data_IF_730144478660
#
_entry.id   IF_730144478660
#
_cell.length_a   1.000
_cell.length_b   1.000
_cell.length_c   1.000
_cell.angle_alpha   90.00
_cell.angle_beta   90.00
_cell.angle_gamma   90.00
#
_symmetry.space_group_name_H-M   'P 1'
#
loop_
_entity.id
_entity.type
_entity.pdbx_description
1 polymer ?
#
# COMPACT_ATOMS: atom_id res chain seq x y z
N UNK A 1 -26.76 2.06 -13.52
CA UNK A 1 -26.30 3.14 -14.41
C UNK A 1 -25.66 4.08 -13.93
N UNK A 2 -24.52 4.73 -13.94
CA UNK A 2 -23.96 6.44 -13.30
C UNK A 2 -24.59 7.59 -14.12
N UNK A 3 -24.65 8.14 -13.33
CA UNK A 3 -25.12 9.48 -13.71
C UNK A 3 -24.23 10.14 -13.85
N UNK A 4 -25.27 10.88 -14.67
CA UNK A 4 -24.10 12.03 -15.82
C UNK A 4 -22.86 12.75 -14.45
N UNK A 5 -23.91 13.29 -13.75
CA UNK A 5 -22.73 14.09 -12.57
C UNK A 5 -21.19 13.52 -12.20
N UNK A 6 -21.89 12.36 -11.39
CA UNK A 6 -20.55 11.50 -11.20
C UNK A 6 -19.60 11.27 -12.09
N UNK A 7 -20.03 11.01 -13.47
CA UNK A 7 -19.04 10.90 -14.56
C UNK A 7 -18.19 11.85 -14.47
N UNK A 8 -18.36 12.94 -14.51
CA UNK A 8 -17.88 14.22 -14.96
C UNK A 8 -16.73 14.33 -13.27
N UNK A 9 -16.74 13.87 -12.31
CA UNK A 9 -15.77 13.61 -11.33
C UNK A 9 -14.97 12.54 -11.39
N UNK A 10 -15.15 11.49 -12.76
CA UNK A 10 -14.07 10.48 -13.04
C UNK A 10 -13.06 11.09 -14.42
N UNK A 11 -12.30 11.29 -14.03
CA UNK A 11 -11.10 11.22 -15.28
C UNK A 11 -10.71 10.29 -16.17
N UNK A 12 -10.20 10.63 -17.16
CA UNK A 12 -10.17 9.27 -18.40
C UNK A 12 -8.88 8.73 -17.86
N UNK A 13 -7.92 9.18 -17.20
CA UNK A 13 -7.34 8.06 -16.77
C UNK A 13 -6.83 7.38 -15.07
N UNK A 14 -7.83 6.86 -14.95
CA UNK A 14 -8.13 6.40 -13.95
C UNK A 14 -7.48 5.29 -13.46
N UNK A 15 -6.34 5.12 -12.62
CA UNK A 15 -5.76 4.26 -11.41
C UNK A 15 -6.95 3.65 -10.40
N UNK A 16 -6.93 2.10 -10.41
CA UNK A 16 -7.60 2.45 -9.71
C UNK A 16 -7.38 1.25 -8.42
N UNK A 17 -8.00 1.26 -7.31
CA UNK A 17 -7.49 0.05 -5.98
C UNK A 17 -8.36 -1.48 -6.71
N UNK A 18 -7.91 -2.54 -5.53
CA UNK A 18 -8.74 -3.08 -5.82
C UNK A 18 -8.63 -4.12 -4.40
N UNK A 19 -9.25 -5.12 -4.06
CA UNK A 19 -9.34 -5.78 -3.14
C UNK A 19 -9.20 -7.42 -3.40
N UNK A 20 -9.63 -7.63 -4.55
CA UNK A 20 -10.25 -8.55 -4.78
C UNK A 20 -8.81 -9.57 -5.62
N UNK A 21 -7.53 -8.76 -5.83
CA UNK A 21 -6.61 -9.61 -6.50
C UNK A 21 -5.66 -9.26 -5.35
N UNK A 22 -4.84 -10.54 -5.03
CA UNK A 22 -3.96 -11.05 -4.26
C UNK A 22 -3.53 -9.82 -2.72
N UNK A 23 -3.40 -10.06 -1.76
CA UNK A 23 -3.14 -9.65 -0.70
C UNK A 23 -1.91 -8.92 0.17
N UNK A 24 -1.49 -8.66 -1.67
CA UNK A 24 0.11 -7.99 -1.96
C UNK A 24 -0.01 -6.35 -2.16
N UNK A 25 -0.80 -5.36 -1.86
CA UNK A 25 -0.84 -3.89 -2.43
C UNK A 25 -0.34 -3.67 -3.71
N UNK A 26 -0.88 -4.58 -4.57
CA UNK A 26 -0.88 -4.45 -6.22
C UNK A 26 -1.38 -3.68 -6.73
N UNK A 27 -0.98 -3.12 -7.80
CA UNK A 27 -1.14 -1.51 -8.30
C UNK A 27 -1.78 -1.77 -9.66
N UNK A 28 -2.73 -1.44 -10.09
CA UNK A 28 -3.64 -2.18 -11.25
C UNK A 28 -4.27 -1.27 -11.87
N UNK A 29 -4.00 -1.17 -13.12
CA UNK A 29 -4.66 0.05 -14.42
C UNK A 29 -5.07 -0.75 -15.26
N UNK A 30 -6.18 -0.12 -15.56
CA UNK A 30 -7.05 -0.12 -17.35
C UNK A 30 -6.83 0.93 -17.99
N UNK A 31 -5.74 0.27 -19.05
CA UNK A 31 -5.47 1.15 -20.25
C UNK A 31 -5.60 0.71 -21.46
N UNK A 32 -6.84 1.29 -22.73
CA UNK A 32 -7.46 0.90 -23.57
C UNK A 32 -8.21 -0.36 -23.60
N UNK A 33 -9.18 -0.64 -22.72
CA UNK A 33 -9.43 -1.90 -22.60
C UNK A 33 -8.82 -2.80 -21.69
N UNK A 34 -7.58 -2.77 -21.33
CA UNK A 34 -7.11 -3.83 -21.16
C UNK A 34 -6.81 -3.61 -19.94
N UNK A 35 -6.55 -4.83 -18.89
CA UNK A 35 -6.16 -4.89 -17.55
C UNK A 35 -4.72 -5.25 -17.41
N UNK A 36 -3.82 -4.11 -16.54
CA UNK A 36 -2.22 -4.28 -16.49
C UNK A 36 -2.15 -4.12 -14.95
N UNK A 37 -1.16 -5.07 -14.60
CA UNK A 37 -0.71 -4.98 -13.05
C UNK A 37 0.87 -4.36 -13.16
N UNK A 38 1.41 -3.64 -12.06
CA UNK A 38 1.98 -3.20 -11.82
C UNK A 38 3.28 -4.14 -11.21
N UNK A 39 4.42 -4.28 -12.08
CA UNK A 39 5.66 -5.16 -11.86
C UNK A 39 6.29 -4.92 -11.06
N UNK A 40 6.09 -5.20 -9.67
CA UNK A 40 6.77 -4.80 -8.74
C UNK A 40 8.22 -5.46 -8.37
N UNK A 41 8.64 -6.64 -9.43
CA UNK A 41 9.81 -7.49 -9.04
C UNK A 41 11.10 -7.32 -8.63
N UNK A 42 11.27 -5.99 -9.38
CA UNK A 42 12.69 -4.99 -8.86
C UNK A 42 12.49 -4.24 -7.78
N UNK A 43 11.94 -4.42 -6.60
CA UNK A 43 11.62 -3.75 -4.91
C UNK A 43 13.19 -4.14 -4.20
N UNK A 44 14.35 -3.95 -4.67
CA UNK A 44 15.38 -4.10 -4.09
C UNK A 44 15.71 -2.02 -3.55
N UNK A 45 15.19 -2.63 -1.99
CA UNK A 45 15.32 -1.61 -1.16
C UNK A 45 16.84 -1.80 -0.95
N UNK A 46 17.52 -0.68 -1.66
CA UNK A 46 19.06 0.22 -1.23
C UNK A 46 18.50 1.08 -0.20
N UNK A 47 19.07 0.17 1.84
CA UNK A 47 19.65 1.02 2.40
C UNK A 47 20.05 2.08 2.14
N UNK A 48 19.27 3.38 2.68
CA UNK A 48 19.45 4.66 2.39
C UNK A 48 19.35 5.76 1.67
N UNK A 49 18.63 5.00 0.64
CA UNK A 49 17.66 5.86 -0.91
C UNK A 49 16.37 6.32 -0.51
N UNK A 50 15.96 7.15 0.11
CA UNK A 50 14.66 7.31 -0.01
C UNK A 50 13.74 7.70 -1.13
N UNK A 51 14.76 7.17 -2.32
CA UNK A 51 14.33 7.29 -3.83
C UNK A 51 13.94 6.44 -4.08
N UNK A 52 12.51 5.72 -4.19
CA UNK A 52 11.43 4.78 -4.91
C UNK A 52 11.23 5.27 -6.15
N UNK A 53 12.19 5.23 -7.07
CA UNK A 53 12.32 5.29 -8.44
C UNK A 53 12.01 3.85 -9.30
N UNK A 54 10.61 3.55 -8.67
CA UNK A 54 9.95 2.41 -9.21
C UNK A 54 9.84 2.43 -10.76
N UNK A 55 11.19 1.55 -11.61
CA UNK A 55 10.54 1.41 -13.34
C UNK A 55 9.16 1.02 -13.35
N UNK A 56 8.23 1.64 -13.55
CA UNK A 56 6.97 1.71 -14.07
C UNK A 56 6.57 0.48 -15.25
N UNK A 57 7.34 -0.45 -14.92
CA UNK A 57 6.76 -1.70 -16.03
C UNK A 57 5.64 -2.10 -15.76
N UNK A 58 4.81 -2.62 -16.35
CA UNK A 58 3.25 -2.59 -16.57
C UNK A 58 3.32 -4.09 -17.15
N UNK A 59 2.73 -5.06 -16.24
CA UNK A 59 2.56 -6.49 -16.93
C UNK A 59 0.69 -6.61 -17.59
N UNK A 60 0.84 -7.02 -18.73
CA UNK A 60 -0.51 -7.20 -19.24
C UNK A 60 -1.15 -8.74 -18.55
N UNK A 61 -2.62 -8.44 -18.34
CA UNK A 61 -3.06 -9.48 -17.17
C UNK A 61 -4.41 -9.95 -18.71
N UNK A 62 -3.96 -11.41 -18.74
CA UNK A 62 -4.92 -12.06 -20.68
C UNK A 62 -5.72 -13.48 -19.29
N UNK A 63 -5.76 -13.25 -18.14
CA UNK A 63 -6.95 -14.23 -17.73
C UNK A 63 -8.05 -13.42 -17.52
N UNK A 64 -9.22 -13.93 -17.92
CA UNK A 64 -10.70 -14.05 -17.29
C UNK A 64 -10.67 -13.88 -15.75
N UNK A 65 -11.10 -13.04 -15.60
CA UNK A 65 -11.16 -12.39 -13.89
C UNK A 65 -12.53 -11.51 -14.10
N UNK A 66 -13.42 -11.53 -12.93
CA UNK A 66 -14.38 -10.43 -12.47
C UNK A 66 -13.32 -9.86 -10.94
N UNK A 67 -13.08 -8.44 -10.77
CA UNK A 67 -12.81 -7.24 -9.89
C UNK A 67 -13.67 -6.45 -10.13
N UNK A 68 -13.43 -6.33 -8.40
CA UNK A 68 -14.34 -4.61 -7.64
C UNK A 68 -13.10 -3.80 -7.76
N UNK A 69 -13.51 -2.86 -8.18
CA UNK A 69 -12.11 -1.45 -8.68
C UNK A 69 -13.04 -0.55 -7.70
N UNK A 70 -11.95 0.03 -6.64
CA UNK A 70 -12.58 1.35 -5.65
C UNK A 70 -11.74 2.90 -6.17
N UNK A 71 -12.59 3.84 -6.29
CA UNK A 71 -11.76 4.97 -6.74
C UNK A 71 -12.26 6.11 -6.06
N UNK A 72 -11.75 6.86 -5.64
CA UNK A 72 -11.75 8.12 -4.76
C UNK A 72 -12.09 9.32 -5.88
N UNK A 73 -13.12 9.95 -6.04
CA UNK A 73 -13.12 11.38 -6.26
C UNK A 73 -13.62 12.76 -5.96
N UNK A 74 -13.22 13.84 -5.88
CA UNK A 74 -13.11 15.25 -5.60
C UNK A 74 -14.40 16.01 -6.56
N UNK A 75 -15.45 16.39 -6.02
CA UNK A 75 -15.57 17.75 -6.79
C UNK A 75 -15.50 19.06 -6.72
N UNK A 76 -15.92 20.02 -7.01
CA UNK A 76 -15.72 21.17 -6.71
C UNK A 76 -15.92 21.74 -6.21
N UNK A 77 -16.55 21.37 -5.04
CA UNK A 77 -16.63 22.00 -3.40
C UNK A 77 -16.10 21.09 -2.82
N UNK A 78 -15.02 19.96 -2.98
CA UNK A 78 -13.68 19.60 -2.42
C UNK A 78 -14.64 18.09 -1.71
N UNK A 79 -16.06 17.84 -1.79
CA UNK A 79 -16.96 16.33 -1.52
C UNK A 79 -16.37 15.10 -1.82
N UNK A 80 -16.16 14.49 -0.95
CA UNK A 80 -15.23 13.04 -1.16
C UNK A 80 -16.44 12.19 -1.65
N UNK A 81 -16.13 11.20 -3.11
CA UNK A 81 -16.70 10.55 -3.37
C UNK A 81 -16.28 8.96 -3.51
N UNK A 82 -16.95 7.92 -3.07
CA UNK A 82 -16.09 6.63 -2.99
C UNK A 82 -17.31 6.02 -4.19
N UNK A 83 -16.46 5.43 -5.19
CA UNK A 83 -17.12 4.69 -6.05
C UNK A 83 -16.24 3.08 -6.16
N UNK A 84 -17.49 2.27 -6.43
CA UNK A 84 -17.43 1.11 -6.59
C UNK A 84 -17.52 0.51 -8.24
N UNK A 85 -16.78 -0.21 -9.00
CA UNK A 85 -16.90 -0.88 -10.13
C UNK A 85 -16.93 -1.88 -10.02
N UNK A 86 -17.91 -2.76 -10.55
CA UNK A 86 -17.47 -4.27 -11.04
C UNK A 86 -17.25 -4.34 -12.36
N UNK A 87 -15.91 -4.72 -12.77
CA UNK A 87 -15.25 -5.26 -14.13
C UNK A 87 -15.57 -6.61 -14.43
N UNK A 88 -15.92 -7.28 -15.41
CA UNK A 88 -15.47 -8.17 -15.90
C UNK A 88 -14.66 -7.95 -17.31
N UNK A 89 -13.44 -9.45 -17.01
CA UNK A 89 -12.49 -9.51 -18.44
C UNK A 89 -12.82 -10.50 -18.78
N UNK A 90 -12.29 -10.20 -20.26
CA UNK A 90 -12.77 -12.36 -20.94
C UNK A 90 -11.55 -11.50 -21.50
N UNK A 91 -10.06 -12.32 -21.66
CA UNK A 91 -8.67 -12.32 -21.82
C UNK A 91 -7.96 -11.02 -21.02
N UNK A 92 -8.53 -10.77 -20.04
CA UNK A 92 -7.63 -9.41 -19.48
C UNK A 92 -8.46 -7.98 -19.99
N UNK A 93 -8.93 -8.76 -21.81
CA UNK A 93 -9.95 -6.92 -21.94
C UNK A 93 -11.47 -6.77 -21.19
N UNK A 94 -12.06 -5.57 -21.23
CA UNK A 94 -13.16 -5.43 -20.18
C UNK A 94 -14.43 -5.90 -21.31
N UNK A 95 -15.09 -7.17 -20.62
CA UNK A 95 -16.12 -7.03 -21.22
C UNK A 95 -17.37 -6.78 -21.07
N UNK A 96 -17.32 -6.37 -19.48
CA UNK A 96 -18.79 -6.01 -18.60
C UNK A 96 -17.76 -4.54 -17.76
N UNK A 97 -18.70 -3.68 -17.29
CA UNK A 97 -18.73 -2.71 -16.37
C UNK A 97 -19.93 -2.30 -15.52
N UNK A 98 -19.54 -2.74 -14.39
CA UNK A 98 -20.81 -1.59 -13.25
C UNK A 98 -20.78 -1.00 -12.83
N UNK A 99 -21.19 -0.58 -12.22
CA UNK A 99 -21.37 0.60 -11.13
C UNK A 99 -22.16 -0.07 -9.98
N UNK A 100 -21.38 -0.38 -8.62
CA UNK A 100 -21.97 -0.88 -7.40
C UNK A 100 -22.57 -0.01 -6.73
N UNK A 101 -21.61 1.05 -6.00
CA UNK A 101 -21.71 1.88 -5.52
C UNK A 101 -21.44 3.19 -5.84
N UNK A 102 -21.81 4.41 -5.16
CA UNK A 102 -21.68 5.63 -5.80
C UNK A 102 -21.59 6.74 -4.64
N UNK A 103 -21.10 6.64 -3.73
CA UNK A 103 -21.66 7.95 -2.81
C UNK A 103 -20.70 8.95 -2.22
N UNK A 104 -21.54 9.53 -1.49
CA UNK A 104 -20.80 10.90 -0.68
C UNK A 104 -20.36 9.98 0.62
N UNK A 105 -18.43 10.15 0.88
CA UNK A 105 -18.29 9.73 2.33
C UNK A 105 -18.51 10.98 2.99
N UNK A 106 -17.80 12.03 2.26
CA UNK A 106 -16.99 13.13 3.29
C UNK A 106 -17.48 14.80 2.76
N UNK A 107 -18.50 15.53 3.45
CA UNK A 107 -18.59 16.69 3.11
C UNK A 107 -17.26 17.41 3.16
N UNK A 108 -17.14 18.73 2.53
CA UNK A 108 -16.16 19.35 2.63
C UNK A 108 -16.28 19.64 4.20
N UNK A 109 -17.30 20.35 4.67
CA UNK A 109 -17.34 20.53 5.96
C UNK A 109 -16.96 19.90 7.22
N UNK A 110 -17.28 18.57 7.14
CA UNK A 110 -16.98 17.83 7.88
C UNK A 110 -15.18 17.60 8.31
N UNK A 111 -14.84 16.92 7.09
CA UNK A 111 -13.59 16.96 6.58
C UNK A 111 -12.47 17.83 6.99
N UNK A 112 -12.98 19.96 7.41
CA UNK A 112 -12.50 20.46 7.14
C UNK A 112 -12.59 20.74 9.31
N UNK A 113 -13.56 19.94 9.83
CA UNK A 113 -13.70 20.32 10.91
C UNK A 113 -13.13 18.92 11.87
N UNK A 114 -13.02 17.68 11.10
CA UNK A 114 -12.24 16.71 11.70
C UNK A 114 -10.40 17.43 11.38
N UNK A 115 -10.08 17.87 10.43
CA UNK A 115 -8.99 18.38 10.41
C UNK A 115 -8.39 19.50 10.94
N UNK A 116 -9.34 20.34 11.52
CA UNK A 116 -9.27 21.53 12.36
C UNK A 116 -8.91 20.51 13.86
N UNK A 117 -10.05 19.99 14.56
CA UNK A 117 -9.29 18.67 15.60
C UNK A 117 -8.10 18.17 15.59
N UNK A 118 -7.73 17.63 14.19
CA UNK A 118 -5.86 16.56 14.29
C UNK A 118 -5.43 18.02 14.23
N UNK A 119 -5.76 18.93 14.08
CA UNK A 119 -4.21 20.51 13.87
C UNK A 119 -4.55 20.85 15.70
N UNK A 120 -5.59 20.88 16.29
CA UNK A 120 -5.51 21.16 17.67
C UNK A 120 -4.99 20.32 17.96
N UNK A 121 -4.85 18.57 18.27
CA UNK A 121 -4.74 17.73 18.53
C UNK A 121 -2.74 17.38 18.68
N UNK A 122 -2.45 17.83 17.39
CA UNK A 122 -0.94 17.29 17.44
C UNK A 122 -0.61 18.63 17.87
N UNK A 123 -1.31 19.73 17.89
CA UNK A 123 -0.61 21.05 18.29
C UNK A 123 -0.04 20.88 19.95
N UNK A 124 -1.48 20.14 20.38
CA UNK A 124 -0.99 19.55 22.00
C UNK A 124 0.16 18.92 22.13
N UNK A 125 0.32 18.09 21.07
CA UNK A 125 1.52 16.77 21.11
C UNK A 125 2.61 17.37 20.86
N UNK A 126 2.39 17.92 20.04
CA UNK A 126 3.82 18.65 19.48
C UNK A 126 4.43 19.86 20.57
N UNK A 127 3.96 20.61 20.99
CA UNK A 127 4.33 21.19 22.99
C UNK A 127 4.20 20.40 23.20
N UNK A 128 4.10 19.20 24.11
CA UNK A 128 4.19 18.44 24.81
C UNK A 128 5.93 18.03 24.67
N UNK A 129 5.47 17.53 23.23
CA UNK A 129 7.04 16.70 23.01
C UNK A 129 8.15 17.83 22.86
N UNK A 130 7.97 18.97 22.41
CA UNK A 130 8.82 20.00 22.60
C UNK A 130 9.08 20.59 23.95
N UNK A 131 8.11 20.54 25.13
CA UNK A 131 8.77 21.05 26.33
C UNK A 131 8.45 20.30 27.49
N UNK A 132 8.70 19.07 27.07
CA UNK A 132 9.18 17.59 28.02
C UNK A 132 10.56 16.93 27.47
N UNK A 133 11.18 17.49 28.47
CA UNK A 133 12.47 17.52 28.75
C UNK A 133 12.67 15.59 28.50
N UNK A 134 12.00 15.12 29.67
CA UNK A 134 11.59 13.46 29.95
C UNK A 134 11.37 12.97 28.34
N UNK A 135 10.50 13.82 27.87
CA UNK A 135 9.64 12.94 26.49
C UNK A 135 11.20 13.19 25.42
N UNK A 136 11.87 13.98 25.27
CA UNK A 136 12.82 14.38 24.51
C UNK A 136 14.33 13.42 24.81
N UNK A 137 14.62 13.52 26.13
CA UNK A 137 15.87 12.76 26.79
C UNK A 137 15.54 11.09 26.60
N UNK A 138 14.04 10.52 26.23
CA UNK A 138 13.48 9.14 26.24
C UNK A 138 13.83 8.72 24.70
N UNK A 139 13.12 9.98 23.82
CA UNK A 139 12.76 9.82 22.88
C UNK A 139 14.66 9.81 22.06
N UNK A 140 15.12 10.59 22.33
CA UNK A 140 16.64 10.74 21.49
C UNK A 140 17.26 9.27 22.10
N UNK A 141 17.36 8.78 23.77
CA UNK A 141 17.95 7.45 23.74
C UNK A 141 17.18 6.05 22.92
N UNK A 142 15.91 6.21 23.20
CA UNK A 142 15.36 4.97 21.88
C UNK A 142 15.42 5.29 20.42
N UNK A 143 15.97 6.39 19.69
CA UNK A 143 16.70 6.77 18.64
C UNK A 143 18.30 5.98 18.22
N UNK A 144 19.34 6.07 19.54
CA UNK A 144 19.96 5.56 19.62
C UNK A 144 19.60 3.88 19.81
N UNK A 145 19.82 3.61 21.03
CA UNK A 145 19.30 2.09 21.29
C UNK A 145 19.04 1.57 19.96
N UNK A 146 18.14 2.08 18.94
CA UNK A 146 17.23 0.90 18.50
C UNK A 146 18.47 0.99 16.86
N UNK A 147 19.44 2.08 16.88
CA UNK A 147 20.64 2.02 16.21
C UNK A 147 21.74 0.94 16.52
N UNK A 148 21.84 1.09 17.81
CA UNK A 148 22.73 -0.12 18.31
C UNK A 148 22.18 -1.76 18.41
N UNK A 149 21.37 -1.44 18.67
CA UNK A 149 20.40 -2.98 18.51
C UNK A 149 20.38 -3.29 17.56
N UNK A 150 20.08 -2.50 15.88
CA UNK A 150 19.71 -3.09 14.33
C UNK A 150 21.74 -3.79 13.91
N UNK A 151 22.22 -2.80 14.59
CA UNK A 151 23.98 -2.79 14.45
C UNK A 151 24.40 -4.27 14.90
N UNK A 152 24.44 -4.85 16.28
CA UNK A 152 24.50 -5.66 16.76
C UNK A 152 23.64 -6.65 16.07
N UNK A 153 22.49 -6.58 16.18
CA UNK A 153 21.81 -7.66 15.26
C UNK A 153 22.60 -7.84 13.93
N UNK A 154 22.69 -6.93 12.99
CA UNK A 154 23.71 -7.22 11.87
C UNK A 154 24.99 -8.20 12.38
N UNK A 155 25.40 -8.11 13.45
CA UNK A 155 27.32 -8.75 13.78
C UNK A 155 26.89 -9.73 14.34
N UNK A 156 25.77 -10.47 14.93
CA UNK A 156 25.40 -11.61 14.94
C UNK A 156 23.97 -12.34 14.87
N UNK A 157 23.59 -11.97 13.49
CA UNK A 157 22.82 -12.70 12.93
C UNK A 157 23.48 -13.71 12.02
N UNK A 158 22.39 -15.03 12.34
CA UNK A 158 23.05 -16.41 11.29
C UNK A 158 22.96 -16.11 9.80
N UNK A 159 24.24 -16.91 9.16
CA UNK A 159 24.11 -16.38 7.58
C UNK A 159 22.76 -17.32 6.84
N UNK A 160 22.04 -16.57 5.85
CA UNK A 160 21.41 -17.69 5.32
C UNK A 160 21.61 -18.96 5.06
N UNK A 161 22.39 -19.33 4.49
CA UNK A 161 23.04 -20.17 3.80
C UNK A 161 23.35 -21.42 4.86
N UNK A 162 23.62 -20.61 6.30
CA UNK A 162 24.11 -21.51 7.33
C UNK A 162 22.16 -22.07 8.20
N UNK A 163 21.75 -21.14 7.94
CA UNK A 163 20.12 -21.69 8.32
C UNK A 163 19.95 -22.85 7.25
N UNK A 164 19.58 -22.17 6.21
CA UNK A 164 19.32 -23.61 5.50
C UNK A 164 19.73 -24.76 5.35
N UNK A 165 21.27 -24.66 5.76
CA UNK A 165 21.92 -25.88 5.78
C UNK A 165 21.64 -26.44 7.11
N UNK A 166 21.12 -26.34 8.50
CA UNK A 166 20.87 -26.61 9.11
C UNK A 166 19.61 -27.38 9.15
N UNK A 167 18.36 -26.24 7.94
CA UNK A 167 17.25 -26.69 8.43
C UNK A 167 16.86 -27.81 7.26
N UNK A 168 17.66 -28.17 6.01
CA UNK A 168 17.67 -28.97 5.81
C UNK A 168 18.22 -30.34 6.43
N UNK A 169 19.67 -30.23 7.33
CA UNK A 169 19.72 -31.18 7.91
C UNK A 169 18.94 -31.60 9.10
N UNK A 170 18.28 -30.91 9.74
CA UNK A 170 16.90 -31.13 10.84
C UNK A 170 15.70 -31.83 10.35
N UNK A 171 15.66 -31.63 9.02
CA UNK A 171 14.59 -32.09 8.04
C UNK A 171 13.35 -31.03 8.51
N UNK A 172 13.71 -29.89 8.68
CA UNK A 172 13.01 -28.94 9.20
C UNK A 172 11.92 -28.50 8.02
N UNK A 173 12.65 -28.49 6.65
CA UNK A 173 12.60 -28.21 5.53
C UNK A 173 11.81 -29.17 4.89
N UNK A 174 11.24 -30.16 5.01
CA UNK A 174 10.44 -31.45 4.96
C UNK A 174 9.24 -31.37 5.47
N UNK A 175 8.85 -30.67 6.65
CA UNK A 175 8.28 -30.65 7.30
C UNK A 175 7.05 -28.79 6.81
N UNK A 176 8.34 -28.36 6.96
CA UNK A 176 7.68 -26.30 6.75
C UNK A 176 8.61 -26.68 5.63
N UNK A 177 8.08 -26.43 4.39
CA UNK A 177 8.82 -25.59 2.79
C UNK A 177 9.08 -24.43 2.99
N UNK A 178 8.21 -23.51 3.75
CA UNK A 178 8.16 -21.51 4.29
C UNK A 178 9.04 -21.36 5.05
N UNK A 179 9.77 -22.47 6.48
CA UNK A 179 10.24 -21.61 7.21
C UNK A 179 11.80 -20.99 7.44
N UNK A 180 12.00 -20.60 5.86
CA UNK A 180 13.12 -19.50 5.54
C UNK A 180 12.22 -18.53 5.09
N UNK A 181 11.04 -18.11 4.50
CA UNK A 181 11.00 -16.84 4.05
C UNK A 181 10.67 -15.70 5.29
N UNK A 182 10.86 -15.47 6.32
CA UNK A 182 11.37 -15.05 7.42
C UNK A 182 12.42 -14.17 7.15
N UNK A 183 13.45 -14.98 6.93
CA UNK A 183 14.78 -14.25 6.93
C UNK A 183 15.77 -14.36 5.23
N UNK A 184 14.39 -14.44 4.32
CA UNK A 184 15.25 -13.97 3.11
C UNK A 184 15.14 -12.17 2.73
N UNK A 185 14.66 -11.57 3.55
CA UNK A 185 14.67 -10.12 3.45
C UNK A 185 15.53 -9.28 4.71
N UNK A 186 16.75 -10.12 5.00
CA UNK A 186 17.57 -9.56 5.82
C UNK A 186 19.20 -9.86 5.33
#
# INVERSE_FOLDING_TARGET
MLRKEHEKLLDTKHLFQTKDLDNVLDVYKIHKQQLYRLDRSEFLLKEGIQHTKLTEKWIKVNNDSEVNFYSNAQDAEDNEYWFEFKFTFKNGKIDKKELVTGELQTSKEERDTINAMWDTEQKIFDDYRKNSSSYRLFSWLEKHLQKMTNWARNKHQLPFELRKMAYKKSGRLKKDPDALKLYKDV
#
